data_IF_915164206522
#
_entry.id   IF_915164206522
#
_cell.length_a   1.000
_cell.length_b   1.000
_cell.length_c   1.000
_cell.angle_alpha   90.00
_cell.angle_beta   90.00
_cell.angle_gamma   90.00
#
_symmetry.space_group_name_H-M   'P 1'
#
loop_
_entity.id
_entity.type
_entity.pdbx_description
1 polymer ?
#
# COMPACT_ATOMS: atom_id res chain seq x y z
N UNK A 1 12.39 -13.43 -11.97
CA UNK A 1 11.13 -13.03 -12.27
C UNK A 1 10.43 -11.89 -11.42
N UNK A 2 9.52 -10.90 -11.19
CA UNK A 2 9.32 -10.01 -9.97
C UNK A 2 8.05 -10.48 -9.70
N UNK A 3 7.98 -9.76 -8.69
CA UNK A 3 6.31 -10.27 -7.51
C UNK A 3 6.08 -8.71 -6.97
N UNK A 4 4.87 -8.75 -7.19
CA UNK A 4 4.31 -7.45 -6.30
C UNK A 4 3.73 -8.06 -4.75
N UNK A 5 4.34 -7.41 -3.90
CA UNK A 5 3.54 -7.80 -2.45
C UNK A 5 2.77 -6.29 -2.08
N UNK A 6 1.19 -6.54 -1.62
CA UNK A 6 0.11 -5.75 -1.23
C UNK A 6 0.18 -6.12 -0.10
N UNK A 7 0.54 -5.29 1.13
CA UNK A 7 0.39 -5.21 2.65
C UNK A 7 -0.92 -4.50 2.49
N UNK A 8 -1.99 -5.28 3.72
CA UNK A 8 -3.09 -4.05 3.62
C UNK A 8 -3.41 -4.63 5.16
N UNK A 9 -3.83 -3.82 5.68
CA UNK A 9 -4.77 -3.68 7.28
C UNK A 9 -6.24 -3.15 7.35
N UNK A 10 -6.72 -3.16 8.50
CA UNK A 10 -8.50 -2.60 8.29
C UNK A 10 -8.01 -1.23 8.36
N UNK A 11 -8.61 -0.23 8.26
CA UNK A 11 -8.51 0.96 8.10
C UNK A 11 -8.89 1.41 9.83
N UNK A 12 -9.79 0.25 10.41
CA UNK A 12 -9.86 1.12 12.04
C UNK A 12 -8.65 1.18 12.51
N UNK A 13 -7.35 0.40 12.42
CA UNK A 13 -6.43 0.39 12.69
C UNK A 13 -5.39 1.98 12.49
N UNK A 14 -5.79 2.65 11.34
CA UNK A 14 -4.83 3.71 10.64
C UNK A 14 -4.84 4.78 12.29
N UNK A 15 -6.03 4.63 12.48
CA UNK A 15 -5.92 6.20 14.00
C UNK A 15 -5.05 5.29 15.39
N UNK A 16 -4.64 4.08 15.22
CA UNK A 16 -3.59 3.55 16.00
C UNK A 16 -1.83 3.88 15.98
N UNK A 17 -0.99 4.05 16.58
CA UNK A 17 0.40 4.14 16.81
C UNK A 17 0.55 2.75 16.14
N UNK A 18 1.29 3.19 14.97
CA UNK A 18 2.17 1.48 14.82
C UNK A 18 2.81 0.74 15.72
N UNK A 19 2.92 -0.53 16.34
CA UNK A 19 3.60 -0.94 17.41
C UNK A 19 5.09 -0.85 17.20
N UNK A 20 5.82 -0.50 17.94
CA UNK A 20 7.39 0.12 17.94
C UNK A 20 8.21 -1.42 17.50
N UNK A 21 7.88 -2.48 18.00
CA UNK A 21 8.66 -3.43 17.35
C UNK A 21 7.90 -4.20 16.03
N UNK A 22 7.06 -4.06 15.57
CA UNK A 22 6.49 -4.31 13.96
C UNK A 22 7.35 -3.15 13.04
N UNK A 23 7.82 -1.99 13.36
CA UNK A 23 8.41 -1.12 12.48
C UNK A 23 10.00 -1.23 12.32
N UNK A 24 10.49 -1.55 13.68
CA UNK A 24 11.58 -2.06 13.62
C UNK A 24 12.38 -3.69 12.74
N UNK A 25 11.00 -4.67 12.63
CA UNK A 25 10.98 -5.63 12.14
C UNK A 25 11.10 -5.09 10.89
N UNK A 26 9.89 -4.14 10.18
CA UNK A 26 9.88 -3.66 8.83
C UNK A 26 11.57 -3.26 8.34
N UNK A 27 11.52 -2.21 8.95
CA UNK A 27 13.29 -1.72 8.84
C UNK A 27 13.89 -2.79 8.17
N UNK A 28 14.22 -3.77 9.06
CA UNK A 28 15.51 -4.71 9.14
C UNK A 28 14.87 -5.54 7.96
N UNK A 29 13.73 -5.97 7.19
CA UNK A 29 13.37 -6.64 6.19
C UNK A 29 13.59 -5.77 4.93
N UNK A 30 13.05 -4.64 5.28
CA UNK A 30 13.65 -3.86 3.81
C UNK A 30 15.19 -3.26 3.70
N UNK A 31 15.86 -3.45 4.83
CA UNK A 31 17.37 -3.05 4.53
C UNK A 31 18.01 -4.17 3.80
N UNK A 32 17.88 -5.89 4.21
CA UNK A 32 18.08 -6.59 3.69
C UNK A 32 17.85 -7.21 3.07
N UNK A 33 16.76 -6.54 2.45
CA UNK A 33 16.06 -6.83 0.63
C UNK A 33 16.37 -6.11 0.00
N UNK A 34 16.84 -4.60 0.67
CA UNK A 34 17.20 -3.83 -0.56
C UNK A 34 19.02 -4.18 -0.71
N UNK A 35 19.70 -4.97 0.10
CA UNK A 35 21.16 -5.41 0.24
C UNK A 35 21.14 -6.55 -0.73
N UNK A 36 20.46 -7.32 -0.35
CA UNK A 36 20.65 -8.80 -1.36
C UNK A 36 19.90 -8.93 -3.05
N UNK A 37 19.43 -7.13 -3.07
CA UNK A 37 19.05 -6.88 -4.52
C UNK A 37 17.85 -7.74 -4.72
N UNK A 38 16.91 -8.66 -3.86
CA UNK A 38 15.36 -9.00 -3.88
C UNK A 38 14.54 -7.93 -3.80
N UNK A 39 14.36 -6.88 -2.50
CA UNK A 39 13.47 -5.41 -3.06
C UNK A 39 13.68 -4.55 -3.50
N UNK A 40 12.76 -4.33 -5.15
CA UNK A 40 12.98 -3.64 -5.94
C UNK A 40 12.56 -2.05 -5.70
N UNK A 41 11.37 -2.02 -4.96
CA UNK A 41 10.90 -1.20 -4.82
C UNK A 41 9.80 -1.13 -3.57
N UNK A 42 9.68 0.29 -2.64
CA UNK A 42 8.68 0.23 -1.69
C UNK A 42 8.00 1.78 -1.25
N UNK A 43 6.40 1.44 -1.02
CA UNK A 43 5.84 2.51 -0.92
C UNK A 43 5.01 2.90 -0.26
N UNK A 44 4.27 3.55 0.72
CA UNK A 44 3.22 3.56 1.34
C UNK A 44 2.13 3.90 0.93
N UNK A 45 0.92 3.38 1.14
CA UNK A 45 -0.43 3.83 0.26
C UNK A 45 -1.37 4.47 1.24
N UNK A 46 -1.65 5.86 0.98
CA UNK A 46 -2.77 6.76 1.75
C UNK A 46 -4.05 6.25 1.49
N UNK A 47 -4.75 7.28 2.83
CA UNK A 47 -6.12 7.00 2.50
C UNK A 47 -6.82 6.59 1.90
N UNK A 48 -7.46 5.32 1.88
CA UNK A 48 -8.47 5.01 0.83
C UNK A 48 -9.76 6.46 0.47
N UNK A 49 -10.08 6.78 1.72
CA UNK A 49 -10.86 8.06 0.99
C UNK A 49 -10.26 9.28 -0.21
N UNK A 50 -8.39 9.12 0.31
CA UNK A 50 -7.79 10.10 -0.79
C UNK A 50 -7.31 9.26 -1.94
N UNK A 51 -8.28 7.98 -2.59
CA UNK A 51 -8.18 7.30 -3.74
C UNK A 51 -9.37 7.66 -4.57
N UNK A 52 -8.75 7.64 -5.70
CA UNK A 52 -10.11 8.03 -6.81
C UNK A 52 -10.42 6.26 -7.43
N UNK A 53 -11.23 6.20 -7.95
CA UNK A 53 -11.37 4.73 -9.00
C UNK A 53 -11.97 5.27 -10.30
N UNK A 54 -11.34 5.30 -11.50
CA UNK A 54 -11.48 5.18 -12.81
C UNK A 54 -12.09 3.82 -13.34
N UNK A 55 -13.13 4.33 -14.01
CA UNK A 55 -13.43 2.97 -14.52
C UNK A 55 -13.92 3.34 -16.16
N UNK A 56 -13.46 2.39 -17.05
CA UNK A 56 -13.42 2.93 -18.55
C UNK A 56 -14.52 1.44 -19.39
N UNK A 57 -15.60 2.08 -19.71
CA UNK A 57 -16.47 1.33 -20.28
C UNK A 57 -16.95 2.02 -21.48
N UNK A 58 -16.87 1.14 -22.74
CA UNK A 58 -17.92 1.83 -24.09
C UNK A 58 -17.33 3.14 -24.47
N UNK A 59 -16.25 3.66 -24.41
CA UNK A 59 -15.50 4.36 -24.81
C UNK A 59 -15.55 5.65 -23.79
N UNK A 60 -16.36 5.29 -22.61
CA UNK A 60 -16.47 6.78 -21.71
C UNK A 60 -15.70 6.41 -20.66
N UNK A 61 -14.91 7.61 -19.87
CA UNK A 61 -14.41 7.19 -18.42
C UNK A 61 -15.21 7.80 -17.26
N UNK A 62 -15.78 6.83 -16.04
CA UNK A 62 -16.45 7.68 -15.14
C UNK A 62 -15.53 7.33 -13.94
N UNK A 63 -15.21 8.39 -13.05
CA UNK A 63 -14.23 8.93 -12.22
C UNK A 63 -15.25 8.85 -10.36
N UNK A 64 -15.20 7.88 -10.05
CA UNK A 64 -15.72 7.71 -8.64
C UNK A 64 -14.53 8.07 -6.91
N UNK A 65 -14.76 9.72 -6.52
CA UNK A 65 -14.22 9.65 -5.03
C UNK A 65 -14.68 8.52 -4.04
N UNK A 66 -13.09 7.66 -3.95
CA UNK A 66 -13.64 6.99 -2.60
C UNK A 66 -13.93 5.76 -3.34
N UNK A 67 -13.11 4.51 -2.90
CA UNK A 67 -14.25 3.22 -2.22
C UNK A 67 -15.09 3.16 -1.33
N UNK A 68 -16.17 3.60 -1.34
CA UNK A 68 -17.01 3.54 -0.54
C UNK A 68 -17.19 1.91 0.42
N UNK A 69 -16.78 1.94 1.74
CA UNK A 69 -16.25 0.71 2.50
C UNK A 69 -17.31 -0.49 1.67
#
# INVERSE_FOLDING_TARGET
MKYLMIIKHAESYRSQPIPQGLLDAMGEFVAAGFESGVLKDTAGLKATKEGFRVRSSGGKLRVTGGTSG
#
